data_IF_217135270067
#
_entry.id   IF_217135270067
#
_cell.length_a   1.000
_cell.length_b   1.000
_cell.length_c   1.000
_cell.angle_alpha   90.00
_cell.angle_beta   90.00
_cell.angle_gamma   90.00
#
_symmetry.space_group_name_H-M   'P 1'
#
loop_
_entity.id
_entity.type
_entity.pdbx_description
1 polymer ?
#
# COMPACT_ATOMS: atom_id res chain seq x y z
N UNK A 1 0.07 -15.50 9.41
CA UNK A 1 1.02 -14.01 10.05
C UNK A 1 2.06 -14.68 9.26
N UNK A 2 3.08 -13.54 8.94
CA UNK A 2 4.52 -13.76 7.94
C UNK A 2 5.01 -12.83 8.48
N UNK A 3 6.74 -12.77 8.73
CA UNK A 3 7.33 -11.78 8.52
C UNK A 3 8.46 -12.23 7.55
N UNK A 4 8.91 -10.97 6.71
CA UNK A 4 9.46 -10.67 5.70
C UNK A 4 10.82 -9.97 5.49
N UNK A 5 12.06 -10.45 4.98
CA UNK A 5 12.73 -9.84 4.61
C UNK A 5 13.22 -9.73 3.05
N UNK A 6 13.06 -8.77 2.55
CA UNK A 6 13.54 -9.33 1.08
C UNK A 6 15.04 -7.95 0.27
N UNK A 7 15.71 -8.59 -0.07
CA UNK A 7 16.78 -7.87 -0.58
C UNK A 7 17.10 -7.83 -1.95
N UNK A 8 16.82 -6.80 -2.82
CA UNK A 8 17.14 -6.44 -3.53
C UNK A 8 18.39 -5.68 -4.36
N UNK A 9 18.89 -6.74 -5.10
CA UNK A 9 20.15 -5.56 -6.07
C UNK A 9 19.38 -5.00 -7.04
N UNK A 10 19.98 -4.11 -7.34
CA UNK A 10 20.03 -3.37 -8.90
C UNK A 10 18.41 -2.48 -8.97
N UNK A 11 17.77 -1.93 -7.53
CA UNK A 11 16.76 -1.36 -8.18
C UNK A 11 16.74 -0.30 -8.26
N UNK A 12 15.77 0.11 -9.58
CA UNK A 12 16.01 1.54 -10.28
C UNK A 12 15.18 2.56 -9.00
N UNK A 13 16.07 3.41 -8.99
CA UNK A 13 15.35 4.56 -8.35
C UNK A 13 15.59 5.84 -8.90
N UNK A 14 14.58 6.84 -9.55
CA UNK A 14 14.85 8.27 -10.06
C UNK A 14 15.45 8.77 -9.14
N UNK A 15 16.83 9.05 -9.91
CA UNK A 15 17.17 10.22 -9.26
C UNK A 15 16.83 11.67 -9.27
N UNK A 16 16.93 12.69 -8.69
CA UNK A 16 16.42 14.32 -9.23
C UNK A 16 16.97 15.13 -10.25
N UNK A 17 18.27 14.25 -10.71
CA UNK A 17 19.28 14.97 -12.08
C UNK A 17 17.92 14.54 -13.10
N UNK A 18 17.65 15.66 -14.29
CA UNK A 18 17.34 15.50 -15.26
C UNK A 18 17.86 14.59 -16.33
N UNK A 19 17.74 13.87 -17.27
CA UNK A 19 18.52 13.61 -18.52
C UNK A 19 19.40 14.50 -19.14
N UNK A 20 19.99 15.09 -19.90
CA UNK A 20 20.33 16.53 -21.12
C UNK A 20 19.64 15.97 -22.10
N UNK A 21 18.95 16.77 -22.94
CA UNK A 21 18.52 16.20 -24.19
C UNK A 21 16.93 15.50 -24.45
N UNK A 22 16.41 14.71 -23.22
CA UNK A 22 15.59 14.16 -23.06
C UNK A 22 14.09 15.11 -22.47
N UNK A 23 12.96 14.93 -22.80
CA UNK A 23 12.10 15.76 -22.66
C UNK A 23 11.19 15.42 -21.25
N UNK A 24 12.28 16.17 -20.27
CA UNK A 24 12.32 15.92 -19.03
C UNK A 24 12.41 14.59 -18.31
N UNK A 25 13.08 13.83 -18.71
CA UNK A 25 12.85 12.41 -18.17
C UNK A 25 14.07 12.93 -16.98
N UNK A 26 13.57 12.12 -15.75
CA UNK A 26 14.85 11.82 -14.84
C UNK A 26 15.80 10.58 -14.79
N UNK A 27 17.18 10.74 -14.75
CA UNK A 27 17.88 9.52 -14.46
C UNK A 27 17.87 8.58 -13.93
N UNK A 28 17.77 7.62 -14.23
CA UNK A 28 17.44 5.97 -13.00
C UNK A 28 18.92 5.60 -12.27
N UNK A 29 19.02 5.44 -11.14
CA UNK A 29 20.15 4.94 -10.47
C UNK A 29 20.15 3.79 -10.30
N UNK A 30 21.00 2.76 -10.13
CA UNK A 30 20.66 1.23 -9.74
C UNK A 30 21.21 1.49 -8.37
N UNK A 31 20.16 1.35 -7.68
CA UNK A 31 20.53 0.92 -6.55
C UNK A 31 20.39 -0.35 -5.39
N UNK A 32 21.75 -0.57 -5.30
CA UNK A 32 22.28 -1.97 -5.18
C UNK A 32 21.81 -2.18 -3.00
N UNK A 33 21.64 -2.87 -2.58
CA UNK A 33 20.97 -3.35 -1.33
C UNK A 33 20.10 -2.71 -1.00
N UNK A 34 18.41 -2.53 -1.59
CA UNK A 34 17.41 -2.28 -1.33
C UNK A 34 16.98 -3.38 -0.40
N UNK A 35 16.95 -3.06 1.00
CA UNK A 35 16.48 -3.96 2.00
C UNK A 35 14.95 -3.70 2.54
N UNK A 36 13.84 -4.37 1.87
CA UNK A 36 12.45 -4.27 2.33
C UNK A 36 12.31 -5.48 3.69
N UNK A 37 11.99 -4.55 5.38
CA UNK A 37 11.72 -5.76 6.24
C UNK A 37 9.67 -5.33 6.40
N UNK A 38 9.42 -6.52 6.73
CA UNK A 38 7.98 -6.15 6.75
C UNK A 38 7.59 -6.97 7.78
N UNK A 39 6.20 -6.90 8.21
CA UNK A 39 5.03 -7.86 8.81
C UNK A 39 3.61 -7.69 8.10
N UNK A 40 3.13 -8.90 7.71
CA UNK A 40 2.05 -9.37 7.07
C UNK A 40 1.04 -10.18 7.90
N UNK A 41 -0.54 -9.57 8.43
CA UNK A 41 -1.22 -10.33 9.14
C UNK A 41 -2.58 -10.34 7.45
N UNK A 42 -3.30 -11.91 7.72
CA UNK A 42 -4.12 -12.03 6.85
C UNK A 42 -4.47 -13.40 8.02
N UNK A 43 -6.12 -12.87 7.57
CA UNK A 43 -6.95 -13.59 8.15
C UNK A 43 -8.37 -14.29 7.26
N UNK A 44 -8.75 -14.85 6.87
CA UNK A 44 -10.04 -15.43 5.89
C UNK A 44 -10.55 -16.74 6.69
N UNK A 45 -12.00 -16.17 6.28
CA UNK A 45 -13.13 -17.28 7.25
C UNK A 45 -14.27 -16.90 7.16
N UNK A 46 -15.09 -17.77 7.66
CA UNK A 46 -16.47 -18.07 8.02
C UNK A 46 -16.43 -17.76 9.49
N UNK A 47 -16.73 -16.50 10.19
CA UNK A 47 -17.28 -16.61 11.85
C UNK A 47 -18.08 -17.48 12.14
N UNK A 48 -19.24 -17.31 11.27
CA UNK A 48 -20.68 -17.92 11.34
C UNK A 48 -20.72 -18.39 10.05
N UNK A 49 -21.61 -19.72 9.93
CA UNK A 49 -22.19 -19.87 8.59
C UNK A 49 -22.90 -18.83 7.34
N UNK A 50 -23.54 -17.68 8.46
CA UNK A 50 -23.96 -16.11 7.75
C UNK A 50 -23.35 -14.78 7.40
N UNK A 51 -22.14 -15.34 8.18
CA UNK A 51 -21.23 -14.16 8.58
C UNK A 51 -19.55 -14.40 7.78
N UNK A 52 -19.34 -14.02 7.07
CA UNK A 52 -18.40 -14.10 6.02
C UNK A 52 -17.12 -13.01 5.97
N UNK A 53 -15.75 -12.79 6.68
CA UNK A 53 -15.05 -11.98 7.34
C UNK A 53 -13.60 -12.29 6.36
N UNK A 54 -12.75 -11.54 5.62
CA UNK A 54 -11.92 -10.79 5.49
C UNK A 54 -10.72 -10.26 5.81
N UNK A 55 -9.87 -9.84 6.43
CA UNK A 55 -8.92 -9.01 6.72
C UNK A 55 -7.22 -9.33 7.03
N UNK A 56 -6.95 -8.28 6.40
CA UNK A 56 -5.52 -8.04 5.95
C UNK A 56 -4.88 -6.67 6.69
N UNK A 57 -3.77 -6.94 7.21
CA UNK A 57 -2.65 -5.83 7.79
C UNK A 57 -1.78 -6.05 7.05
N UNK A 58 -0.45 -5.00 6.55
CA UNK A 58 0.73 -4.94 6.29
C UNK A 58 1.30 -3.70 6.95
N UNK A 59 2.78 -4.01 7.19
CA UNK A 59 3.58 -2.85 7.18
C UNK A 59 4.93 -3.58 6.87
N UNK A 60 5.73 -2.39 6.13
CA UNK A 60 7.07 -2.37 5.73
C UNK A 60 7.78 -1.72 5.62
N UNK A 61 8.98 -1.52 6.07
CA UNK A 61 10.12 -0.40 5.64
C UNK A 61 11.04 -0.94 4.48
N UNK A 62 10.87 0.29 4.07
CA UNK A 62 11.88 -0.52 2.34
C UNK A 62 12.92 0.83 2.62
N UNK A 63 14.10 0.53 2.78
CA UNK A 63 15.64 1.82 2.96
C UNK A 63 16.50 0.49 1.52
N UNK A 64 17.34 2.11 1.21
CA UNK A 64 18.43 1.82 0.63
C UNK A 64 20.09 1.74 1.55
N UNK A 65 20.78 1.51 0.75
CA UNK A 65 22.31 1.20 1.68
C UNK A 65 22.51 2.50 2.08
N UNK A 66 21.70 3.93 1.73
CA UNK A 66 22.44 4.98 2.22
C UNK A 66 21.18 5.14 3.39
N UNK A 67 20.32 4.24 3.89
CA UNK A 67 19.11 5.06 4.69
C UNK A 67 18.34 5.64 4.23
N UNK A 68 18.19 5.85 3.25
CA UNK A 68 16.91 6.61 2.44
C UNK A 68 16.06 5.54 1.97
N UNK A 69 14.82 6.32 2.34
CA UNK A 69 13.47 5.51 2.02
C UNK A 69 12.98 5.35 0.50
N UNK A 70 13.27 4.08 -0.19
CA UNK A 70 13.30 3.30 -1.25
C UNK A 70 10.86 3.70 -1.48
N UNK A 71 10.97 4.06 -2.75
CA UNK A 71 9.43 4.67 -2.95
C UNK A 71 8.82 5.35 -2.04
N UNK A 72 9.20 6.39 -1.36
CA UNK A 72 8.11 6.94 -0.47
C UNK A 72 6.55 6.63 -0.83
N UNK A 73 6.19 7.24 -1.88
CA UNK A 73 4.88 7.24 -2.43
C UNK A 73 4.16 6.03 -2.53
N UNK A 74 5.04 5.01 -2.03
CA UNK A 74 4.04 3.43 -1.76
C UNK A 74 3.52 3.75 -0.25
N UNK A 75 2.41 2.97 0.11
CA UNK A 75 1.81 3.14 1.50
C UNK A 75 2.58 1.73 2.38
N UNK A 76 3.60 2.63 3.90
CA UNK A 76 4.55 2.02 4.54
C UNK A 76 2.93 0.82 5.25
N UNK A 77 1.91 1.27 5.73
CA UNK A 77 1.19 0.76 6.91
C UNK A 77 0.02 0.74 5.33
N UNK A 78 -1.02 -0.60 5.37
CA UNK A 78 -1.96 -0.64 4.89
C UNK A 78 -2.99 -1.51 5.53
N UNK A 79 -3.81 -1.49 5.88
CA UNK A 79 -5.31 -2.51 6.76
C UNK A 79 -6.28 -2.60 5.55
N UNK A 80 -6.74 -3.69 5.24
CA UNK A 80 -7.98 -3.64 4.48
C UNK A 80 -9.22 -4.32 4.82
N UNK A 81 -9.80 -4.75 5.25
CA UNK A 81 -11.46 -5.35 6.32
C UNK A 81 -12.35 -5.51 5.20
N UNK A 82 -12.64 -6.52 4.94
CA UNK A 82 -14.06 -6.71 4.32
C UNK A 82 -14.97 -8.00 4.88
N UNK A 83 -16.54 -7.81 4.60
CA UNK A 83 -16.99 -8.51 5.80
C UNK A 83 -18.52 -8.80 4.77
N UNK A 84 -18.96 -10.21 5.35
CA UNK A 84 -20.56 -10.46 4.55
C UNK A 84 -21.19 -10.77 5.19
N UNK A 85 -22.42 -10.04 5.17
CA UNK A 85 -23.40 -11.02 6.88
C UNK A 85 -24.39 -11.54 5.91
N UNK A 86 -25.03 -12.35 5.83
CA UNK A 86 -26.47 -12.92 5.38
C UNK A 86 -28.03 -12.35 6.44
N UNK A 87 -28.60 -12.04 6.16
CA UNK A 87 -29.83 -11.64 6.87
C UNK A 87 -30.49 -13.05 7.40
N UNK A 88 -30.60 -13.63 9.22
CA UNK A 88 -31.14 -14.32 9.26
C UNK A 88 -32.78 -14.48 8.99
N UNK A 89 -33.31 -13.09 9.39
CA UNK A 89 -34.39 -12.81 8.74
C UNK A 89 -35.39 -12.87 7.48
N UNK A 90 -33.86 -12.67 6.36
CA UNK A 90 -34.01 -12.28 5.16
C UNK A 90 -33.42 -13.25 4.62
N UNK A 91 -32.86 -14.68 4.28
CA UNK A 91 -31.94 -15.04 3.78
C UNK A 91 -31.73 -14.90 2.33
N UNK A 92 -32.76 -14.01 1.77
CA UNK A 92 -32.10 -13.72 0.56
C UNK A 92 -31.17 -12.32 0.32
N UNK A 93 -31.21 -11.64 1.43
CA UNK A 93 -30.55 -10.51 1.70
C UNK A 93 -29.02 -10.40 2.20
N UNK A 94 -28.23 -10.21 1.28
CA UNK A 94 -27.05 -10.11 2.08
C UNK A 94 -26.14 -8.82 2.05
N UNK A 95 -26.12 -8.48 3.03
CA UNK A 95 -25.33 -7.44 3.13
C UNK A 95 -23.61 -7.38 3.23
N UNK A 96 -22.92 -6.35 2.75
CA UNK A 96 -21.18 -6.31 2.55
C UNK A 96 -21.21 -4.85 2.58
N UNK A 97 -19.25 -5.03 3.08
CA UNK A 97 -18.85 -4.01 3.13
C UNK A 97 -17.76 -4.32 3.09
N UNK A 98 -16.54 -2.70 2.65
CA UNK A 98 -15.17 -2.77 3.17
C UNK A 98 -14.30 -1.72 3.37
N UNK A 99 -13.41 -1.74 3.60
CA UNK A 99 -12.67 -0.77 4.53
C UNK A 99 -11.17 -1.02 3.97
N UNK A 100 -10.71 0.23 2.71
CA UNK A 100 -9.33 -0.14 2.68
C UNK A 100 -8.80 1.63 3.20
N UNK A 101 -8.10 0.82 4.37
CA UNK A 101 -7.26 2.41 4.79
C UNK A 101 -5.24 2.46 4.15
N UNK A 102 -5.10 3.21 3.81
CA UNK A 102 -3.87 3.30 4.01
C UNK A 102 -3.27 4.53 4.68
N UNK A 103 -1.75 4.65 5.37
CA UNK A 103 -0.95 5.82 5.71
C UNK A 103 -0.65 6.60 4.72
N UNK A 104 0.17 8.10 5.34
CA UNK A 104 0.69 9.06 4.67
C UNK A 104 1.54 8.64 4.00
N UNK A 105 2.01 9.22 2.57
CA UNK A 105 2.55 8.81 1.24
C UNK A 105 3.36 10.11 1.09
N UNK A 106 3.98 9.87 0.52
CA UNK A 106 5.23 11.45 0.21
C UNK A 106 6.10 10.93 -0.64
N UNK A 107 6.30 12.31 -1.60
CA UNK A 107 7.36 11.97 -3.02
C UNK A 107 8.00 13.73 -2.93
N UNK A 108 9.44 13.23 -2.84
CA UNK A 108 10.43 14.31 -3.31
C UNK A 108 10.60 14.72 -4.86
N UNK A 109 10.12 15.92 -5.03
CA UNK A 109 10.54 16.13 -6.50
C UNK A 109 11.24 18.00 -6.59
N UNK A 110 12.86 17.06 -6.94
CA UNK A 110 13.16 18.43 -7.50
C UNK A 110 13.44 19.30 -8.85
N UNK A 111 13.04 20.60 -8.80
CA UNK A 111 12.83 21.06 -9.36
C UNK A 111 13.39 22.34 -9.37
N UNK A 112 13.87 23.40 -10.93
CA UNK A 112 14.91 24.36 -10.68
C UNK A 112 14.82 25.45 -9.61
N UNK A 113 13.60 25.44 -9.20
CA UNK A 113 12.80 25.82 -8.02
C UNK A 113 13.40 26.10 -6.46
N UNK A 114 13.82 25.02 -6.62
CA UNK A 114 14.01 24.09 -5.29
C UNK A 114 12.98 22.44 -5.41
N UNK A 115 13.43 21.56 -3.98
CA UNK A 115 12.94 20.92 -3.70
C UNK A 115 11.51 20.56 -3.21
N UNK A 116 10.58 20.55 -3.57
CA UNK A 116 9.13 20.23 -3.47
C UNK A 116 8.75 18.66 -2.81
N UNK A 117 8.05 18.95 -1.80
CA UNK A 117 7.49 17.25 -1.10
C UNK A 117 6.11 17.13 -1.73
N UNK A 118 6.01 16.38 -2.45
CA UNK A 118 3.92 16.12 -2.50
C UNK A 118 3.57 15.35 -1.68
N UNK A 119 3.06 15.47 -1.09
CA UNK A 119 2.40 14.38 0.70
C UNK A 119 1.01 14.47 0.17
N UNK A 120 0.56 12.86 0.02
CA UNK A 120 -0.70 12.47 0.20
C UNK A 120 -1.46 12.24 1.95
N UNK A 121 -1.91 12.88 2.79
CA UNK A 121 -2.63 12.13 3.61
C UNK A 121 -2.78 10.36 4.08
N UNK A 122 -3.07 10.07 5.26
CA UNK A 122 -3.99 9.23 5.27
C UNK A 122 -5.24 8.88 4.91
N UNK A 123 -5.79 7.77 4.26
CA UNK A 123 -6.99 7.86 3.58
C UNK A 123 -7.78 6.54 3.76
N UNK A 124 -8.97 6.46 4.29
CA UNK A 124 -9.98 5.09 4.53
C UNK A 124 -10.92 5.42 3.21
N UNK A 125 -11.07 3.93 2.05
CA UNK A 125 -12.25 4.26 1.07
C UNK A 125 -13.16 2.87 2.28
N UNK A 126 -14.40 3.34 1.69
CA UNK A 126 -15.47 2.43 2.32
C UNK A 126 -16.00 1.88 0.85
N UNK A 127 -16.28 0.32 0.90
CA UNK A 127 -17.69 0.04 0.36
C UNK A 127 -18.52 -0.82 1.13
N UNK A 128 -20.01 -0.58 -0.15
CA UNK A 128 -21.44 -1.30 0.50
C UNK A 128 -21.63 -2.06 -0.73
N UNK A 129 -21.92 -2.86 0.00
CA UNK A 129 -22.18 -4.06 -1.20
C UNK A 129 -23.54 -4.82 -0.33
N UNK A 130 -25.11 -4.01 -0.83
CA UNK A 130 -26.32 -4.96 -1.00
C UNK A 130 -26.60 -6.21 -1.91
N UNK A 131 -26.98 -7.54 -1.73
CA UNK A 131 -27.11 -8.43 -2.56
C UNK A 131 -28.44 -9.14 -2.46
N UNK A 132 -28.96 -8.93 -3.11
CA UNK A 132 -30.65 -9.88 -3.17
C UNK A 132 -30.74 -11.12 -4.28
N UNK A 133 -30.99 -12.15 -3.99
CA UNK A 133 -30.79 -13.28 -4.63
C UNK A 133 -32.74 -13.97 -4.85
#
# INVERSE_FOLDING_TARGET
MSVFRIEQDNVAQATTIPIPGSNGEFAWKSTDGTVSKGVEFEVNGAITDNWQMTFGATRYVAEDNEGNAVNPNLPRTSVKLFTRYRLLAIPELTVGGGVNWQNRVYKDTTTPYGTFRAEQGSYALVDLLPAIR
#
